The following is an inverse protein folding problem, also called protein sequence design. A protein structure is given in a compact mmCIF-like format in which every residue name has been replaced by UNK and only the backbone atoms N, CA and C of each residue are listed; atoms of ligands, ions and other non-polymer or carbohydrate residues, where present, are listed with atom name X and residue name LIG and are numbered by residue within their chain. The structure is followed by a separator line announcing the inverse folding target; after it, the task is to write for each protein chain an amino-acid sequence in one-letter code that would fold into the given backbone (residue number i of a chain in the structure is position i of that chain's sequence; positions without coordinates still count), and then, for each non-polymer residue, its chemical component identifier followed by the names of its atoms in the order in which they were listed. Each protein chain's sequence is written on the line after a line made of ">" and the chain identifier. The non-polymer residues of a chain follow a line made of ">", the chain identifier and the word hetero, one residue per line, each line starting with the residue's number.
data_IF_930878321054
#
_entry.id   IF_930878321054
#
_cell.length_a   1.000
_cell.length_b   1.000
_cell.length_c   1.000
_cell.angle_alpha   90.00
_cell.angle_beta   90.00
_cell.angle_gamma   90.00
#
_symmetry.space_group_name_H-M   'P 1'
#
loop_
_entity.id
_entity.type
_entity.pdbx_description
1 polymer ?
#
# COMPACT_ATOMS: atom_id res chain seq x y z
N UNK A 1 -5.35 -10.02 -17.93
CA UNK A 1 -5.84 -10.48 -16.56
C UNK A 1 -4.06 -10.31 -15.67
N UNK A 2 -4.62 -9.46 -14.66
CA UNK A 2 -3.20 -8.98 -13.52
C UNK A 2 -3.82 -10.28 -12.44
N UNK A 3 -2.58 -10.85 -11.64
CA UNK A 3 -2.31 -11.05 -10.35
C UNK A 3 -1.75 -10.79 -9.54
N UNK A 4 -1.37 -10.32 -8.19
CA UNK A 4 -0.63 -10.07 -7.27
C UNK A 4 -0.64 -10.85 -6.29
N UNK A 5 0.15 -11.01 -5.20
CA UNK A 5 -0.03 -11.49 -3.54
C UNK A 5 0.82 -10.60 -2.95
N UNK A 6 0.44 -9.83 -2.00
CA UNK A 6 1.34 -9.16 -0.71
C UNK A 6 0.34 -9.55 0.29
N UNK A 7 1.59 -10.57 1.32
CA UNK A 7 1.38 -10.16 2.83
C UNK A 7 2.30 -9.57 3.83
N UNK A 8 1.98 -9.42 4.94
CA UNK A 8 2.91 -9.11 6.23
C UNK A 8 2.39 -9.60 7.27
N UNK A 9 3.22 -8.72 8.28
CA UNK A 9 3.20 -8.59 9.70
C UNK A 9 2.41 -7.73 10.28
N UNK A 10 1.60 -7.76 11.24
CA UNK A 10 1.06 -6.19 11.68
C UNK A 10 1.92 -5.14 11.69
N UNK A 11 1.37 -4.11 11.60
CA UNK A 11 2.03 -2.77 11.39
C UNK A 11 1.10 -1.86 12.25
N UNK A 12 0.00 -2.02 12.70
CA UNK A 12 -1.10 -1.60 13.88
C UNK A 12 -1.63 -2.74 14.71
N UNK A 13 -2.13 -1.77 16.04
CA UNK A 13 -2.50 -2.73 16.97
C UNK A 13 -3.67 -3.19 16.85
N UNK A 14 -4.59 -2.00 16.36
CA UNK A 14 -5.71 -2.74 16.03
C UNK A 14 -6.09 -4.40 14.86
N UNK A 15 -6.70 -5.31 15.08
CA UNK A 15 -6.46 -6.13 14.48
C UNK A 15 -7.64 -5.92 12.71
N UNK A 16 -8.69 -5.08 13.16
CA UNK A 16 -9.54 -5.06 11.71
C UNK A 16 -9.12 -3.79 11.36
N UNK A 17 -8.27 -2.73 11.49
CA UNK A 17 -7.32 -2.03 11.06
C UNK A 17 -6.34 -2.74 10.08
N UNK A 18 -5.40 -3.57 10.50
CA UNK A 18 -4.63 -3.84 10.05
C UNK A 18 -5.33 -4.67 8.89
N UNK A 19 -6.05 -5.31 8.93
CA UNK A 19 -6.96 -6.14 7.95
C UNK A 19 -7.30 -5.19 6.53
N UNK A 20 -7.93 -4.56 7.52
CA UNK A 20 -8.22 -2.99 6.07
C UNK A 20 -6.25 -3.14 5.02
N UNK A 21 -5.59 -2.45 6.09
CA UNK A 21 -4.23 -2.11 5.31
C UNK A 21 -4.04 -2.95 4.40
N UNK A 22 -3.80 -3.87 4.93
CA UNK A 22 -3.05 -5.40 4.49
C UNK A 22 -3.52 -5.53 2.89
N UNK A 23 -5.35 -5.54 2.95
CA UNK A 23 -6.32 -5.76 1.92
C UNK A 23 -5.56 -4.41 0.96
N UNK A 24 -5.84 -3.20 1.48
CA UNK A 24 -5.50 -2.17 0.38
C UNK A 24 -4.38 -2.30 0.00
N UNK A 25 -3.17 -2.61 0.65
CA UNK A 25 -1.99 -2.56 0.20
C UNK A 25 -1.93 -3.50 -0.95
N UNK A 26 -2.58 -4.88 -1.17
CA UNK A 26 -2.29 -5.92 -1.95
C UNK A 26 -3.59 -6.08 -3.23
N UNK A 27 -4.84 -5.03 -3.11
CA UNK A 27 -5.27 -4.35 -4.36
C UNK A 27 -4.39 -3.37 -4.84
N UNK A 28 -3.63 -2.83 -4.47
CA UNK A 28 -2.95 -1.04 -4.95
C UNK A 28 -2.33 -1.72 -6.52
N UNK A 29 -1.22 -3.24 -6.15
CA UNK A 29 -1.04 -3.27 -7.66
C UNK A 29 -2.00 -3.39 -8.78
N UNK A 30 -2.70 -3.66 -8.90
CA UNK A 30 -4.22 -3.83 -9.51
C UNK A 30 -4.40 -2.36 -9.76
N UNK A 31 -4.48 -1.46 -9.33
CA UNK A 31 -4.95 -0.40 -9.34
C UNK A 31 -3.98 0.59 -10.14
N UNK A 32 -2.24 0.16 -9.98
CA UNK A 32 -1.30 1.17 -10.19
C UNK A 32 -1.06 0.26 -11.72
N UNK A 33 -1.67 -0.66 -12.22
CA UNK A 33 -1.71 -1.55 -13.54
C UNK A 33 -2.75 -0.41 -14.69
N UNK A 34 -3.57 0.39 -13.60
CA UNK A 34 -5.23 1.04 -14.26
C UNK A 34 -6.13 -0.34 -14.15
N UNK A 35 -6.19 -1.70 -13.50
CA UNK A 35 -7.12 -2.21 -13.58
C UNK A 35 -8.23 -2.27 -12.57
N UNK A 36 -8.90 -3.07 -12.52
CA UNK A 36 -10.58 -3.37 -11.79
C UNK A 36 -10.61 -4.69 -11.12
N UNK A 37 -9.71 -4.86 -9.58
CA UNK A 37 -9.95 -6.03 -9.08
C UNK A 37 -11.32 -7.16 -8.83
N UNK A 38 -11.42 -8.11 -8.75
CA UNK A 38 -13.00 -9.27 -9.11
C UNK A 38 -12.63 -9.73 -8.20
N UNK A 39 -11.18 -10.27 -7.94
CA UNK A 39 -11.47 -11.63 -7.33
C UNK A 39 -10.19 -11.42 -6.00
N UNK A 40 -10.15 -11.82 -4.98
CA UNK A 40 -9.39 -11.88 -3.67
C UNK A 40 -9.53 -13.28 -2.92
N UNK A 41 -7.93 -13.88 -2.55
CA UNK A 41 -8.14 -15.19 -1.81
C UNK A 41 -7.18 -14.48 -0.38
N UNK A 42 -7.71 -14.75 0.65
CA UNK A 42 -6.83 -14.61 1.64
C UNK A 42 -5.86 -15.55 1.39
N UNK A 43 -4.84 -14.86 1.92
CA UNK A 43 -3.69 -15.38 2.81
C UNK A 43 -3.03 -15.17 4.45
N UNK A 44 -2.93 -16.20 5.09
CA UNK A 44 -3.35 -16.01 6.66
C UNK A 44 -1.89 -16.88 7.07
N UNK A 45 -1.09 -16.46 8.20
CA UNK A 45 -0.58 -17.14 8.95
C UNK A 45 -0.54 -16.67 10.55
N UNK A 46 -1.50 -17.95 11.32
CA UNK A 46 -1.53 -16.76 12.76
C UNK A 46 -0.94 -18.07 13.72
N UNK A 47 -0.35 -17.54 15.00
CA UNK A 47 -0.35 -18.26 15.97
C UNK A 47 -1.00 -19.00 17.14
N UNK A 48 -1.33 -20.28 17.20
CA UNK A 48 -2.38 -21.07 17.93
C UNK A 48 -2.67 -20.45 18.97
N UNK A 49 -1.08 -19.48 19.76
CA UNK A 49 -1.28 -18.83 20.96
C UNK A 49 -2.09 -17.89 21.27
N UNK A 50 -2.23 -17.08 20.30
CA UNK A 50 -3.40 -15.82 20.06
C UNK A 50 -5.13 -16.24 19.83
N UNK A 51 -6.05 -15.18 20.53
CA UNK A 51 -7.27 -15.77 20.33
C UNK A 51 -7.48 -15.62 19.12
N UNK A 52 -8.14 -16.77 18.03
CA UNK A 52 -9.00 -17.14 16.84
C UNK A 52 -10.35 -15.41 16.54
N UNK A 53 -10.32 -14.56 17.56
CA UNK A 53 -11.42 -13.54 17.49
C UNK A 53 -10.52 -12.61 17.22
N UNK A 54 -8.70 -12.60 17.13
CA UNK A 54 -8.18 -11.79 16.69
C UNK A 54 -8.04 -11.93 15.47
N UNK A 55 -7.81 -13.17 14.72
CA UNK A 55 -7.79 -13.56 13.26
C UNK A 55 -8.90 -13.32 12.98
N UNK A 56 -10.60 -13.32 12.92
CA UNK A 56 -11.91 -13.11 12.59
C UNK A 56 -11.94 -11.69 12.14
N UNK A 57 -11.39 -10.78 13.41
CA UNK A 57 -11.08 -9.60 12.93
C UNK A 57 -10.40 -8.90 11.85
N UNK A 58 -9.43 -9.20 11.74
CA UNK A 58 -8.52 -9.21 10.39
C UNK A 58 -8.71 -9.64 9.05
N UNK A 59 -9.67 -10.14 9.21
CA UNK A 59 -10.23 -11.26 8.17
C UNK A 59 -11.51 -10.03 7.68
N UNK A 60 -12.03 -10.23 8.61
CA UNK A 60 -13.19 -9.00 8.26
C UNK A 60 -12.71 -7.73 8.04
N UNK A 61 -11.70 -6.94 8.70
CA UNK A 61 -10.99 -5.74 8.13
C UNK A 61 -10.99 -5.99 6.97
N UNK A 62 -10.10 -6.90 6.08
CA UNK A 62 -9.61 -7.60 5.09
C UNK A 62 -11.11 -7.53 4.13
N UNK A 63 -12.25 -8.26 4.36
CA UNK A 63 -13.46 -8.23 3.78
C UNK A 63 -13.97 -6.78 3.34
N UNK A 64 -13.90 -5.67 4.24
CA UNK A 64 -14.57 -4.91 3.43
C UNK A 64 -14.18 -4.54 2.48
N UNK A 65 -12.88 -4.12 3.08
CA UNK A 65 -11.88 -3.75 1.63
C UNK A 65 -11.94 -4.19 0.48
N UNK A 66 -12.40 -5.46 0.37
CA UNK A 66 -12.51 -6.26 -1.11
C UNK A 66 -13.41 -5.93 -1.52
N UNK A 67 -14.69 -6.16 -0.23
CA UNK A 67 -16.31 -5.15 -1.25
C UNK A 67 -16.42 -3.95 -1.23
N UNK A 68 -15.56 -2.99 -0.65
CA UNK A 68 -15.09 -1.54 -1.30
C UNK A 68 -14.47 -1.47 -2.46
N UNK A 69 -13.31 -2.38 -2.71
CA UNK A 69 -12.98 -2.39 -4.31
C UNK A 69 -14.02 -2.99 -5.24
N UNK A 70 -15.31 -3.63 -4.95
CA UNK A 70 -16.05 -3.99 -5.66
C UNK A 70 -15.83 -5.60 -6.23
N UNK A 71 -14.97 -5.91 -5.25
CA UNK A 71 -14.61 -7.43 -5.65
C UNK A 71 -15.15 -8.57 -4.73
N UNK A 72 -15.13 -9.58 -5.10
CA UNK A 72 -15.05 -11.30 -4.31
C UNK A 72 -14.31 -11.76 -3.43
N UNK A 73 -14.51 -11.85 -2.48
CA UNK A 73 -14.12 -12.70 -1.43
C UNK A 73 -14.41 -14.01 -1.84
N UNK A 74 -13.30 -15.18 -2.23
CA UNK A 74 -13.67 -16.12 -2.51
C UNK A 74 -12.78 -17.61 -1.86
N UNK A 75 -12.38 -17.21 -0.39
CA UNK A 75 -11.97 -17.78 0.41
C UNK A 75 -10.86 -18.29 0.64
N UNK A 76 -9.81 -18.44 0.41
CA UNK A 76 -8.34 -18.40 0.98
C UNK A 76 -7.52 -19.49 1.80
N UNK A 77 -6.90 -19.19 2.75
CA UNK A 77 -5.68 -20.60 2.89
C UNK A 77 -4.84 -19.97 4.29
N UNK A 78 -5.18 -20.60 5.40
CA UNK A 78 -4.48 -20.30 7.10
C UNK A 78 -3.62 -21.21 7.16
N UNK A 79 -2.35 -20.86 7.88
CA UNK A 79 -1.18 -21.61 7.72
C UNK A 79 -0.82 -21.69 9.77
N UNK A 80 -0.57 -22.74 10.16
CA UNK A 80 0.32 -22.15 11.20
C UNK A 80 1.58 -21.12 11.49
N UNK A 81 1.88 -20.45 11.79
CA UNK A 81 3.39 -19.57 11.99
C UNK A 81 3.33 -18.87 13.39
N UNK A 82 4.83 -18.55 14.24
CA UNK A 82 4.91 -18.20 14.88
C UNK A 82 4.44 -16.22 15.43
N UNK A 83 4.29 -15.76 14.18
CA UNK A 83 3.94 -14.48 13.95
C UNK A 83 2.59 -13.84 13.24
N UNK A 84 2.20 -13.40 13.15
CA UNK A 84 0.23 -13.33 12.53
C UNK A 84 0.94 -12.27 11.30
N UNK A 85 0.53 -12.83 10.29
CA UNK A 85 0.77 -12.67 9.16
C UNK A 85 -0.86 -12.77 7.88
N UNK A 86 -0.62 -11.30 7.09
CA UNK A 86 -2.01 -11.46 6.75
C UNK A 86 -2.13 -10.90 5.44
N UNK A 87 -2.69 -11.20 4.22
CA UNK A 87 -3.04 -10.39 2.99
C UNK A 87 -3.68 -11.26 2.33
N UNK A 88 -3.23 -10.66 1.15
CA UNK A 88 -4.27 -11.04 -0.49
C UNK A 88 -3.36 -12.02 -1.50
N UNK A 89 -4.06 -13.11 -2.08
CA UNK A 89 -3.21 -13.06 -3.44
C UNK A 89 -5.06 -12.25 -4.22
N UNK A 90 -4.90 -11.40 -5.55
CA UNK A 90 -5.84 -10.44 -5.94
C UNK A 90 -5.40 -10.78 -7.55
N UNK A 91 -6.93 -11.00 -8.29
CA UNK A 91 -7.07 -11.09 -9.51
C UNK A 91 -7.60 -10.35 -9.93
N UNK A 92 -7.24 -9.46 -10.68
CA UNK A 92 -7.56 -8.04 -11.50
C UNK A 92 -7.94 -8.36 -13.13
N UNK A 93 -8.73 -7.49 -13.64
CA UNK A 93 -8.72 -7.16 -15.30
C UNK A 93 -8.14 -5.72 -15.67
N UNK A 94 -7.94 -6.07 -16.90
CA UNK A 94 -7.44 -4.21 -17.31
C UNK A 94 -7.04 -4.66 -18.80
N UNK A 95 -8.17 -3.92 -20.02
CA UNK A 95 -8.08 -3.74 -21.05
C UNK A 95 -6.44 -3.76 -21.39
N UNK A 96 -5.51 -4.62 -22.34
CA UNK A 96 -4.35 -4.94 -22.74
C UNK A 96 -3.68 -3.46 -23.41
N UNK A 97 -4.87 -2.74 -24.25
CA UNK A 97 -4.30 -0.99 -24.54
C UNK A 97 -4.51 0.19 -23.78
N UNK A 98 -5.34 -0.20 -22.52
CA UNK A 98 -5.10 0.64 -21.72
C UNK A 98 -4.11 0.29 -20.46
N UNK A 99 -3.42 -0.73 -20.40
CA UNK A 99 -2.64 -1.15 -19.03
C UNK A 99 -1.71 -0.12 -18.72
N UNK A 100 -1.66 0.47 -17.56
CA UNK A 100 -0.66 1.11 -17.29
C UNK A 100 1.01 0.29 -16.85
N UNK A 101 1.77 1.10 -17.15
CA UNK A 101 3.19 0.42 -16.77
C UNK A 101 3.95 1.09 -15.93
N UNK A 102 4.84 0.78 -15.04
CA UNK A 102 5.87 1.40 -14.08
C UNK A 102 6.55 2.03 -14.95
N UNK A 103 7.04 2.14 -16.33
CA UNK A 103 7.90 2.57 -17.62
C UNK A 103 7.36 3.42 -18.76
N UNK A 104 7.74 4.04 -19.11
CA UNK A 104 7.23 4.73 -19.74
C UNK A 104 7.21 6.55 -20.21
N UNK A 105 7.88 6.99 -18.91
CA UNK A 105 7.94 7.92 -18.61
C UNK A 105 8.21 8.87 -19.58
N UNK A 106 7.43 10.02 -20.27
CA UNK A 106 7.87 11.02 -21.58
C UNK A 106 8.82 12.47 -20.76
N UNK A 107 9.34 12.88 -21.73
CA UNK A 107 9.75 14.49 -21.11
C UNK A 107 8.72 15.31 -21.37
N UNK A 108 8.41 15.77 -20.41
CA UNK A 108 7.44 17.42 -20.48
C UNK A 108 6.06 16.33 -19.47
N UNK A 109 6.20 15.03 -19.12
CA UNK A 109 4.99 14.64 -18.35
C UNK A 109 5.11 15.65 -17.07
N UNK A 110 3.85 15.22 -16.43
CA UNK A 110 3.83 15.87 -14.49
C UNK A 110 3.61 14.31 -13.50
N UNK A 111 4.49 14.67 -12.48
CA UNK A 111 4.51 13.80 -11.86
C UNK A 111 3.28 14.21 -11.01
N UNK A 112 2.41 13.01 -10.39
CA UNK A 112 1.08 13.35 -9.32
C UNK A 112 1.28 12.16 -8.65
N UNK A 113 1.19 12.59 -7.40
CA UNK A 113 1.65 11.68 -5.90
C UNK A 113 -0.22 11.95 -5.45
N UNK A 114 -0.14 10.55 -5.25
CA UNK A 114 -1.72 10.95 -4.54
C UNK A 114 -1.92 10.61 -2.96
N UNK A 115 -1.17 10.08 -2.59
CA UNK A 115 -1.18 10.00 -1.46
C UNK A 115 0.11 10.95 -0.46
N UNK A 116 0.14 11.49 1.18
CA UNK A 116 1.27 11.48 1.84
C UNK A 116 2.21 10.88 1.67
N UNK A 117 3.20 11.21 1.96
CA UNK A 117 4.89 10.49 2.26
C UNK A 117 4.54 10.58 3.78
N UNK A 118 5.41 9.48 4.54
CA UNK A 118 6.07 9.66 5.83
C UNK A 118 5.09 8.26 6.88
N UNK A 119 4.16 7.38 6.35
CA UNK A 119 3.82 5.98 6.50
C UNK A 119 4.68 4.97 7.32
N UNK A 120 6.00 5.04 6.50
CA UNK A 120 6.88 4.13 7.45
C UNK A 120 7.49 4.76 8.45
N UNK A 121 7.73 6.10 8.47
CA UNK A 121 8.30 7.05 9.31
C UNK A 121 7.46 6.98 10.85
N UNK A 122 6.10 7.24 10.40
CA UNK A 122 5.37 7.24 11.73
C UNK A 122 5.26 5.94 12.04
N UNK A 123 4.96 4.65 11.11
CA UNK A 123 4.62 3.25 11.70
C UNK A 123 6.07 2.72 12.95
N UNK A 124 7.55 3.25 12.49
CA UNK A 124 8.45 3.59 12.90
C UNK A 124 8.24 4.49 14.70
N UNK A 125 8.05 5.15 14.67
CA UNK A 125 7.62 5.99 15.52
C UNK A 125 6.49 5.64 16.44
N UNK A 126 5.39 4.51 16.28
CA UNK A 126 4.18 4.36 16.88
C UNK A 126 4.63 2.95 17.86
N UNK A 127 5.49 2.56 16.99
CA UNK A 127 6.54 0.27 17.47
C UNK A 127 7.62 1.31 18.37
N UNK A 128 7.99 2.65 18.56
CA UNK A 128 8.51 3.20 19.65
C UNK A 128 7.97 3.88 20.44
N UNK A 129 6.86 4.06 20.86
CA UNK A 129 5.28 4.10 21.19
C UNK A 129 5.96 5.82 21.46
N UNK A 130 6.30 6.55 20.34
CA UNK A 130 6.38 8.35 20.46
C UNK A 130 5.46 8.91 20.14
N UNK A 131 4.93 8.27 18.79
CA UNK A 131 3.54 9.22 17.73
C UNK A 131 2.24 8.99 18.88
N UNK A 132 1.90 9.85 18.70
CA UNK A 132 0.52 10.55 19.17
C UNK A 132 -0.59 9.61 18.62
N UNK A 133 -2.04 9.38 19.12
CA UNK A 133 -2.95 8.23 19.05
C UNK A 133 -3.68 9.04 17.42
N UNK A 134 -3.60 10.21 17.16
CA UNK A 134 -4.13 10.94 16.40
C UNK A 134 -3.14 11.05 15.01
N UNK A 135 -1.49 10.69 14.79
CA UNK A 135 -0.76 10.63 13.96
C UNK A 135 -0.94 9.30 13.59
N UNK A 136 -1.12 7.97 14.60
CA UNK A 136 -1.54 6.88 14.51
C UNK A 136 -2.39 6.87 13.58
N UNK A 137 -3.84 6.88 14.26
CA UNK A 137 -5.00 7.22 13.50
C UNK A 137 -4.75 7.68 11.84
N UNK A 138 -4.38 8.67 12.27
CA UNK A 138 -4.18 9.33 10.28
C UNK A 138 -3.54 8.87 9.38
N UNK A 139 -2.51 8.14 9.72
CA UNK A 139 -1.21 7.14 8.95
C UNK A 139 -1.99 5.95 9.06
N UNK A 140 -3.08 5.26 9.46
CA UNK A 140 -4.05 3.95 9.39
C UNK A 140 -4.43 4.12 8.46
N UNK A 141 -5.22 5.68 8.52
CA UNK A 141 -6.41 5.76 8.06
C UNK A 141 -5.80 6.35 6.50
N UNK A 142 -4.81 6.53 5.75
CA UNK A 142 -4.08 7.11 4.91
C UNK A 142 -3.82 5.26 4.28
N UNK A 143 -3.20 4.56 4.98
CA UNK A 143 -2.88 3.57 4.44
C UNK A 143 -3.84 2.67 4.23
N UNK A 144 -5.29 2.43 4.93
CA UNK A 144 -6.39 1.89 4.23
C UNK A 144 -7.04 2.21 3.73
N UNK A 145 -6.98 3.71 3.12
CA UNK A 145 -7.48 4.50 1.72
C UNK A 145 -7.18 3.53 0.43
N UNK A 146 -8.35 2.87 -0.44
CA UNK A 146 -7.75 2.25 -1.96
C UNK A 146 -7.29 3.31 -2.65
N UNK A 147 -6.30 2.85 -3.24
CA UNK A 147 -5.91 3.56 -4.51
C UNK A 147 -7.11 3.91 -5.76
N UNK A 148 -7.92 2.82 -5.12
CA UNK A 148 -8.95 2.94 -6.06
C UNK A 148 -9.75 4.14 -6.58
N UNK A 149 -10.15 5.04 -6.08
CA UNK A 149 -10.37 6.06 -5.58
C UNK A 149 -9.59 6.85 -6.93
N UNK A 150 -8.52 7.45 -6.33
CA UNK A 150 -6.97 8.04 -7.36
C UNK A 150 -6.85 7.55 -8.88
N UNK A 151 -6.86 6.15 -8.76
CA UNK A 151 -7.51 5.64 -10.28
C UNK A 151 -8.54 5.93 -11.04
N UNK A 152 -9.50 5.96 -10.60
CA UNK A 152 -10.76 6.37 -10.82
C UNK A 152 -10.60 7.86 -11.69
N UNK A 153 -10.31 8.83 -10.63
CA UNK A 153 -10.12 10.30 -11.01
C UNK A 153 -9.05 10.40 -12.34
N UNK A 154 -8.23 9.58 -12.67
CA UNK A 154 -7.66 9.79 -13.61
C UNK A 154 -7.50 8.80 -15.06
N UNK A 155 -8.36 7.95 -14.43
CA UNK A 155 -8.95 7.07 -15.77
C UNK A 155 -9.01 7.65 -17.22
N UNK A 156 -9.86 8.95 -17.59
CA UNK A 156 -9.66 9.33 -18.51
C UNK A 156 -8.49 9.81 -18.95
N UNK A 157 -7.78 9.78 -18.19
CA UNK A 157 -5.91 11.08 -18.53
C UNK A 157 -5.31 10.13 -19.51
N UNK A 158 -4.09 10.39 -20.32
CA UNK A 158 -3.46 9.89 -21.07
C UNK A 158 -2.30 9.59 -20.15
N UNK A 159 -1.87 8.25 -18.92
CA UNK A 159 -1.09 8.18 -18.41
C UNK A 159 0.10 7.31 -19.01
N UNK A 160 1.39 7.52 -19.24
CA UNK A 160 2.33 7.56 -19.59
C UNK A 160 3.41 5.89 -18.74
N UNK A 161 3.03 6.30 -17.47
CA UNK A 161 4.13 5.51 -16.11
C UNK A 161 3.15 5.57 -15.11
N UNK A 162 2.41 4.39 -14.53
CA UNK A 162 2.10 4.67 -13.03
C UNK A 162 3.04 3.82 -12.13
N UNK A 163 2.88 3.82 -10.77
CA UNK A 163 3.22 2.61 -10.09
C UNK A 163 2.57 3.40 -8.84
N UNK A 164 2.54 2.38 -7.41
CA UNK A 164 2.22 2.65 -6.37
C UNK A 164 4.22 2.51 -5.76
N UNK A 165 3.77 3.21 -4.69
CA UNK A 165 4.75 3.69 -3.45
C UNK A 165 4.26 2.71 -2.33
N UNK A 166 5.62 2.10 -2.11
CA UNK A 166 6.09 0.81 -1.54
C UNK A 166 6.78 1.11 -0.28
N UNK A 167 7.00 -0.07 0.63
CA UNK A 167 7.99 -0.20 1.45
C UNK A 167 9.88 0.58 0.86
N UNK A 168 9.32 0.65 -0.01
CA UNK A 168 11.25 0.46 -0.86
C UNK A 168 10.83 2.58 -0.91
N UNK A 169 9.96 3.51 -0.94
CA UNK A 169 9.58 4.44 -0.57
C UNK A 169 9.92 5.60 -2.49
N UNK A 170 9.68 6.38 -2.07
CA UNK A 170 8.98 7.41 -3.17
C UNK A 170 10.45 7.35 -4.09
N UNK A 171 12.09 7.23 -3.72
CA UNK A 171 12.78 7.26 -4.29
C UNK A 171 13.24 6.18 -4.93
N UNK A 172 13.01 4.80 -4.43
CA UNK A 172 13.27 3.74 -4.97
C UNK A 172 12.38 3.80 -5.95
N UNK A 173 11.03 3.87 -6.05
CA UNK A 173 10.59 3.58 -6.98
C UNK A 173 9.91 4.82 -7.95
N UNK A 174 10.39 5.94 -8.08
CA UNK A 174 10.78 6.90 -8.68
C UNK A 174 11.62 6.02 -9.58
N UNK A 175 12.96 6.01 -8.70
CA UNK A 175 14.62 5.60 -9.51
C UNK A 175 14.21 4.62 -10.84
N UNK A 176 13.34 3.29 -10.45
CA UNK A 176 13.09 2.45 -11.10
C UNK A 176 11.79 2.84 -12.62
N UNK A 177 11.37 3.62 -12.12
CA UNK A 177 10.59 4.17 -13.47
C UNK A 177 11.31 5.13 -14.06
N UNK A 178 12.29 5.88 -13.53
CA UNK A 178 13.29 6.70 -14.80
C UNK A 178 14.30 5.72 -15.14
N UNK A 179 15.03 5.13 -14.37
CA UNK A 179 15.69 3.95 -15.49
C UNK A 179 15.07 3.22 -16.34
N UNK A 180 13.76 2.29 -16.10
CA UNK A 180 12.95 1.89 -16.74
C UNK A 180 12.97 2.67 -18.29
N UNK A 181 12.25 3.59 -18.19
CA UNK A 181 11.74 5.08 -19.04
C UNK A 181 12.83 5.17 -19.61
N UNK A 182 13.71 5.43 -19.38
CA UNK A 182 15.56 6.14 -20.13
C UNK A 182 15.27 7.65 -20.01
N UNK A 183 14.43 8.33 -18.76
CA UNK A 183 14.49 9.47 -18.33
C UNK A 183 14.50 9.89 -16.88
N UNK A 184 15.20 10.78 -16.85
CA UNK A 184 15.19 11.80 -15.91
C UNK A 184 14.09 12.20 -15.17
N UNK A 185 13.56 12.05 -13.43
CA UNK A 185 12.63 12.72 -12.74
C UNK A 185 13.12 13.57 -11.62
N UNK A 186 12.69 15.00 -12.43
CA UNK A 186 12.82 16.30 -10.83
C UNK A 186 11.48 16.36 -10.48
N UNK A 187 12.13 15.89 -9.19
CA UNK A 187 11.26 15.62 -8.05
C UNK A 187 11.20 17.49 -6.83
N UNK A 188 10.72 17.93 -6.54
CA UNK A 188 11.25 19.12 -6.13
C UNK A 188 10.47 18.85 -4.66
N UNK A 189 10.96 18.88 -3.33
CA UNK A 189 11.35 18.32 -2.15
C UNK A 189 9.78 19.07 -1.43
N UNK A 190 10.35 20.77 -1.92
CA UNK A 190 9.15 21.70 -1.43
C UNK A 190 7.91 21.43 -1.29
N UNK A 191 7.42 20.67 -2.66
CA UNK A 191 6.27 20.21 -3.13
C UNK A 191 5.49 18.83 -2.57
N UNK A 192 6.58 18.10 -1.56
CA UNK A 192 6.23 16.93 -1.70
C UNK A 192 5.19 16.93 -0.30
N UNK A 193 3.76 16.37 -0.52
CA UNK A 193 2.95 15.88 0.76
C UNK A 193 3.64 15.23 2.02
N UNK A 194 3.82 15.71 3.35
CA UNK A 194 4.38 14.92 4.03
C UNK A 194 3.64 14.63 5.27
N UNK A 195 3.29 13.94 6.10
CA UNK A 195 2.41 13.87 6.65
C UNK A 195 2.96 14.25 8.04
N UNK A 196 2.25 15.10 8.74
CA UNK A 196 2.77 15.78 10.38
C UNK A 196 3.68 14.70 11.01
N UNK A 197 4.34 15.37 11.82
CA UNK A 197 5.69 14.79 12.48
C UNK A 197 6.25 13.72 11.89
N UNK A 198 6.09 13.42 10.26
CA UNK A 198 7.04 12.80 9.79
C UNK A 198 8.88 13.27 9.87
N UNK A 199 8.84 14.24 9.92
CA UNK A 199 10.21 14.88 9.60
C UNK A 199 10.99 15.40 10.85
N UNK A 200 9.71 15.38 11.61
CA UNK A 200 10.37 15.51 13.25
C UNK A 200 10.75 13.98 13.62
N UNK A 201 10.24 12.78 13.58
CA UNK A 201 10.57 11.98 13.97
C UNK A 201 11.71 11.41 13.30
N UNK A 202 11.74 11.77 12.08
CA UNK A 202 12.93 11.27 10.95
C UNK A 202 14.06 12.26 11.36
N UNK A 203 14.30 13.13 11.93
CA UNK A 203 15.48 13.42 12.36
C UNK A 203 15.42 13.07 14.13
N UNK A 204 15.24 12.48 14.42
CA UNK A 204 15.44 11.74 15.71
C UNK A 204 16.01 10.60 15.21
N UNK A 205 16.23 10.56 14.45
CA UNK A 205 16.44 8.85 13.85
C UNK A 205 15.60 7.43 13.39
N UNK A 206 14.00 7.68 13.57
CA UNK A 206 13.16 6.81 13.70
C UNK A 206 12.71 7.01 12.51
N UNK A 207 13.62 6.25 11.63
CA UNK A 207 13.42 5.65 10.36
C UNK A 207 13.23 3.97 9.95
N UNK A 208 12.58 3.71 9.14
CA UNK A 208 12.72 2.69 8.91
C UNK A 208 13.45 1.64 8.72
N UNK A 209 14.31 0.76 9.19
CA UNK A 209 15.16 -0.10 9.29
C UNK A 209 16.18 -0.38 7.57
N UNK A 210 14.92 -0.29 6.65
CA UNK A 210 15.52 -0.53 5.21
C UNK A 210 16.21 0.73 4.45
N UNK A 211 15.67 1.99 5.27
CA UNK A 211 16.37 3.10 4.92
C UNK A 211 18.15 3.52 4.87
N UNK A 212 18.26 2.12 6.25
CA UNK A 212 20.05 2.34 6.23
C UNK A 212 20.64 1.63 5.72
N UNK A 213 20.35 0.58 4.60
CA UNK A 213 21.06 -0.04 3.79
C UNK A 213 21.00 0.23 1.98
#
# INVERSE_FOLDING_TARGET
>A
MIQTVDFFTPIVDDPYTFGQIAAANALSDVYAMGGEPKLALNIAAFPNCLDPEILGEILRGGADKVLEAGASLAGGHTIQDDEPKYGLCVTGFVNPAFMWKNIGARTGDVLILTKPLGTGILSTAVKGEMASEEETAYAASVMATLNKYARDQVADLKIHACTDVTGFGLAGHALEMAKGSGRTLSISLSALPIMTGALDYASMGLIPAGAYR
#
